data_IF_223458968659
#
_entry.id   IF_223458968659
#
_cell.length_a   1.000
_cell.length_b   1.000
_cell.length_c   1.000
_cell.angle_alpha   90.00
_cell.angle_beta   90.00
_cell.angle_gamma   90.00
#
_symmetry.space_group_name_H-M   'P 1'
#
loop_
_entity.id
_entity.type
_entity.pdbx_description
1 polymer ?
#
# COMPACT_ATOMS: atom_id res chain seq x y z
N UNK A 1 3.34 4.52 42.01
CA UNK A 1 3.07 4.09 41.33
C UNK A 1 4.14 4.43 39.61
N UNK A 2 4.43 3.60 39.15
CA UNK A 2 5.65 3.34 38.00
C UNK A 2 4.60 3.98 36.71
N UNK A 3 5.54 4.55 36.19
CA UNK A 3 5.74 5.39 34.73
C UNK A 3 4.87 3.61 34.03
N UNK A 4 3.48 3.98 33.34
CA UNK A 4 2.71 2.84 32.53
C UNK A 4 3.56 2.97 31.57
N UNK A 5 3.96 2.24 30.91
CA UNK A 5 5.24 1.47 29.70
C UNK A 5 4.50 1.82 28.39
N UNK A 6 4.79 2.77 27.82
CA UNK A 6 3.72 3.01 26.13
C UNK A 6 3.95 1.75 25.87
N UNK A 7 2.71 1.15 25.59
CA UNK A 7 2.57 -0.03 24.27
C UNK A 7 3.18 -0.21 23.51
N UNK A 8 4.51 -0.96 23.14
CA UNK A 8 5.40 -1.57 22.31
C UNK A 8 4.48 -1.30 20.56
N UNK A 9 4.02 -0.59 20.50
CA UNK A 9 2.60 -0.07 19.12
C UNK A 9 3.18 1.23 18.79
N UNK A 10 3.89 1.42 17.79
CA UNK A 10 4.34 2.42 16.33
C UNK A 10 5.68 2.52 15.80
N UNK A 11 5.87 2.07 14.95
CA UNK A 11 7.17 2.79 13.95
C UNK A 11 8.52 2.10 14.16
N UNK A 12 8.57 1.45 13.68
CA UNK A 12 9.73 0.59 12.78
C UNK A 12 10.40 -0.57 12.44
N UNK A 13 9.11 -1.07 11.39
CA UNK A 13 9.60 -2.63 10.99
C UNK A 13 10.63 -3.14 10.53
N UNK A 14 11.40 -1.74 10.01
CA UNK A 14 12.68 -2.32 9.70
C UNK A 14 13.23 -0.61 10.11
N UNK A 15 14.80 -0.72 10.07
CA UNK A 15 15.52 0.50 10.54
C UNK A 15 16.04 0.79 9.30
N UNK A 16 15.59 2.42 8.88
CA UNK A 16 16.13 2.86 7.69
C UNK A 16 17.16 2.14 7.04
N UNK A 17 18.64 2.36 8.14
CA UNK A 17 19.64 1.98 7.57
C UNK A 17 19.93 0.48 7.06
N UNK A 18 18.48 -0.26 7.04
CA UNK A 18 18.54 -1.51 6.39
C UNK A 18 17.38 -1.45 5.21
N UNK A 19 17.17 -0.48 5.03
CA UNK A 19 16.24 -0.44 4.07
C UNK A 19 16.78 -0.53 2.56
N UNK A 20 16.70 -2.12 2.32
CA UNK A 20 16.95 -2.57 0.41
C UNK A 20 16.21 -3.09 -0.20
N UNK A 21 16.35 -3.29 -1.47
CA UNK A 21 14.99 -3.51 -1.98
C UNK A 21 14.94 -4.98 -1.92
N UNK A 22 15.81 -6.13 -1.31
CA UNK A 22 16.13 -7.40 -1.45
C UNK A 22 14.93 -7.69 -0.04
N UNK A 23 15.73 -6.43 1.26
CA UNK A 23 14.49 -6.55 2.52
C UNK A 23 13.12 -5.99 2.35
N UNK A 24 12.75 -5.70 1.58
CA UNK A 24 11.58 -5.43 1.51
C UNK A 24 10.86 -6.41 0.52
N UNK A 25 11.36 -7.07 -0.22
CA UNK A 25 10.89 -8.20 -1.15
C UNK A 25 10.84 -9.37 -0.14
N UNK A 26 11.70 -9.60 0.87
CA UNK A 26 11.62 -10.86 1.31
C UNK A 26 10.75 -10.25 2.27
N UNK A 27 10.43 -9.30 3.05
CA UNK A 27 9.61 -8.96 4.25
C UNK A 27 8.03 -8.96 3.42
N UNK A 28 7.40 -8.69 2.24
CA UNK A 28 6.75 -8.81 1.29
C UNK A 28 6.28 -10.46 1.36
N UNK A 29 6.93 -11.17 0.66
CA UNK A 29 6.89 -12.72 0.64
C UNK A 29 6.71 -13.07 1.98
N UNK A 30 7.58 -12.68 3.45
CA UNK A 30 7.23 -14.07 4.20
C UNK A 30 6.48 -13.46 5.01
N UNK A 31 5.67 -11.93 5.23
CA UNK A 31 4.72 -11.36 6.44
C UNK A 31 3.45 -11.07 5.42
N UNK A 32 3.59 -10.39 4.42
CA UNK A 32 2.32 -9.78 3.68
C UNK A 32 1.95 -10.16 2.09
N UNK A 33 2.58 -11.33 1.62
CA UNK A 33 1.81 -12.23 0.73
C UNK A 33 1.30 -13.38 1.73
N UNK A 34 1.52 -14.18 2.66
CA UNK A 34 0.57 -14.74 3.15
C UNK A 34 -0.50 -14.33 3.74
N UNK A 35 -0.49 -13.06 4.12
CA UNK A 35 -1.60 -12.61 4.56
C UNK A 35 -2.76 -11.76 3.48
N UNK A 36 -2.34 -12.29 1.89
CA UNK A 36 -3.07 -12.18 0.82
C UNK A 36 -2.65 -10.51 0.52
N UNK A 37 -1.89 -9.70 0.84
CA UNK A 37 -1.73 -8.40 0.65
C UNK A 37 -1.56 -8.00 -0.62
N UNK A 38 -2.89 -7.64 -1.41
CA UNK A 38 -2.71 -7.06 -2.76
C UNK A 38 -2.97 -7.95 -3.62
N UNK A 39 -3.34 -9.30 -3.30
CA UNK A 39 -3.56 -10.48 -3.57
C UNK A 39 -4.87 -10.92 -4.22
N UNK A 40 -5.57 -11.23 -5.54
CA UNK A 40 -7.03 -11.32 -5.97
C UNK A 40 -7.78 -12.52 -5.00
N UNK A 41 -9.02 -12.68 -4.71
CA UNK A 41 -9.39 -13.70 -4.18
C UNK A 41 -9.05 -14.96 -4.51
N UNK A 42 -8.94 -15.55 -5.87
CA UNK A 42 -8.57 -16.43 -6.42
C UNK A 42 -7.18 -16.98 -5.96
N UNK A 43 -6.19 -16.16 -5.27
CA UNK A 43 -4.92 -16.15 -4.70
C UNK A 43 -4.01 -16.79 -6.09
N UNK A 44 -4.23 -16.02 -7.54
CA UNK A 44 -3.86 -16.79 -8.67
C UNK A 44 -2.77 -15.47 -8.95
N UNK A 45 -3.12 -14.38 -8.83
CA UNK A 45 -2.75 -13.32 -8.79
C UNK A 45 -2.30 -11.85 -8.33
N UNK A 46 -1.93 -11.03 -8.92
CA UNK A 46 -2.16 -9.69 -7.79
C UNK A 46 -3.38 -8.98 -7.94
N UNK A 47 -4.09 -8.32 -7.24
CA UNK A 47 -5.13 -7.12 -7.41
C UNK A 47 -4.38 -6.22 -8.38
N UNK A 48 -5.37 -5.79 -9.36
CA UNK A 48 -5.30 -4.64 -10.51
C UNK A 48 -4.87 -3.94 -10.10
N UNK A 49 -5.07 -2.56 -9.13
CA UNK A 49 -4.19 -1.66 -8.56
C UNK A 49 -2.89 -1.96 -7.90
N UNK A 50 -2.67 -3.60 -8.00
CA UNK A 50 -1.18 -3.53 -7.08
C UNK A 50 0.10 -3.64 -7.97
N UNK A 51 0.99 -2.37 -7.21
CA UNK A 51 2.10 -2.89 -8.37
C UNK A 51 3.62 -2.91 -8.22
N UNK A 52 3.19 -3.64 -6.58
CA UNK A 52 4.18 -4.57 -5.89
C UNK A 52 5.61 -2.85 -5.91
N UNK A 53 6.95 -3.24 -6.34
CA UNK A 53 7.78 -2.18 -5.56
C UNK A 53 7.79 -0.64 -6.31
N UNK A 54 7.23 -0.05 -6.72
CA UNK A 54 7.24 1.30 -7.43
C UNK A 54 7.85 2.61 -6.83
N UNK A 55 8.21 3.21 -7.43
CA UNK A 55 8.71 4.52 -6.51
C UNK A 55 8.07 5.66 -7.01
N UNK A 56 8.06 6.40 -6.38
CA UNK A 56 6.90 7.93 -6.34
C UNK A 56 6.46 8.38 -7.89
N UNK A 57 8.24 9.20 -8.07
CA UNK A 57 8.06 9.12 -9.84
C UNK A 57 7.39 8.42 -10.47
N UNK A 58 7.46 7.05 -10.88
CA UNK A 58 6.75 6.41 -11.66
C UNK A 58 5.34 6.10 -11.13
N UNK A 59 5.05 6.46 -9.74
CA UNK A 59 3.41 6.49 -10.02
C UNK A 59 2.60 7.65 -9.92
N UNK A 60 3.64 9.24 -9.78
CA UNK A 60 3.10 10.06 -10.42
C UNK A 60 3.30 10.14 -12.16
N UNK A 61 3.85 9.16 -12.64
CA UNK A 61 3.75 9.41 -14.58
C UNK A 61 3.04 8.74 -14.85
N UNK A 62 2.31 7.18 -13.95
CA UNK A 62 1.64 6.56 -14.32
C UNK A 62 -0.36 6.92 -13.96
N UNK A 63 -0.05 8.16 -12.90
CA UNK A 63 -1.44 9.38 -13.01
C UNK A 63 -1.69 9.88 -13.39
N UNK A 64 -0.38 10.41 -14.14
CA UNK A 64 -0.25 11.85 -14.94
C UNK A 64 -1.84 11.50 -16.25
N UNK A 65 -2.28 12.71 -16.18
CA UNK A 65 -3.44 13.17 -17.29
C UNK A 65 -4.62 12.53 -16.76
N UNK A 66 -4.66 11.20 -15.76
CA UNK A 66 -5.51 10.49 -15.28
C UNK A 66 -7.20 11.60 -14.66
N UNK A 67 -8.19 10.95 -14.93
CA UNK A 67 -9.29 11.61 -14.17
C UNK A 67 -8.87 11.31 -12.06
N UNK A 68 -9.55 12.43 -11.55
CA UNK A 68 -9.67 12.82 -9.86
C UNK A 68 -10.41 11.51 -9.35
N UNK A 69 -9.79 10.50 -8.68
CA UNK A 69 -10.18 9.50 -8.09
C UNK A 69 -9.25 8.44 -8.84
N UNK A 70 -8.77 8.62 -10.08
CA UNK A 70 -7.19 7.07 -9.84
C UNK A 70 -6.82 7.07 -9.26
N UNK A 71 -6.01 5.82 -8.94
CA UNK A 71 -5.84 5.38 -8.21
C UNK A 71 -4.43 3.73 -8.01
N UNK A 72 -3.28 3.82 -7.61
CA UNK A 72 -2.61 2.90 -7.27
C UNK A 72 -1.85 2.67 -5.48
N UNK A 73 -1.63 1.60 -6.05
CA UNK A 73 -1.26 0.71 -4.80
C UNK A 73 0.34 0.47 -4.82
N UNK A 74 1.11 0.81 -4.11
CA UNK A 74 2.74 0.80 -4.93
C UNK A 74 3.50 -0.09 -3.13
N UNK A 75 4.43 -0.38 -2.78
CA UNK A 75 5.23 -1.01 -1.95
C UNK A 75 6.61 0.06 -2.15
N UNK A 76 6.97 0.93 -0.84
CA UNK A 76 7.50 1.83 -1.15
C UNK A 76 9.12 1.51 -0.75
N UNK A 77 10.30 1.92 -1.76
CA UNK A 77 11.33 1.58 -1.31
C UNK A 77 12.03 2.16 -0.08
N UNK A 78 11.42 4.01 0.34
CA UNK A 78 11.68 4.43 1.56
C UNK A 78 11.21 4.03 2.79
N UNK A 79 9.98 3.13 2.65
CA UNK A 79 9.28 2.42 4.24
C UNK A 79 9.41 1.14 3.88
N UNK A 80 9.25 0.43 4.95
CA UNK A 80 8.88 -1.22 4.92
C UNK A 80 7.14 -1.00 5.41
N UNK A 81 6.57 -0.41 3.87
CA UNK A 81 5.26 -0.31 4.05
C UNK A 81 4.63 0.02 2.68
N UNK A 82 3.37 0.18 2.35
CA UNK A 82 2.63 0.83 1.14
C UNK A 82 2.18 2.08 1.34
N UNK A 83 1.89 2.37 -0.35
CA UNK A 83 1.63 3.82 -0.41
C UNK A 83 0.20 3.69 -1.40
N UNK A 84 -0.56 4.58 -1.01
CA UNK A 84 -2.08 4.97 -2.17
C UNK A 84 -1.45 6.02 -2.67
N UNK A 85 -1.23 5.53 -4.21
CA UNK A 85 -0.83 7.13 -4.99
C UNK A 85 -2.30 7.52 -5.64
N UNK A 86 -2.51 8.65 -5.47
CA UNK A 86 -3.85 9.06 -5.56
C UNK A 86 -4.16 10.23 -6.61
N UNK A 87 -4.57 10.34 -7.91
CA UNK A 87 -4.61 11.86 -8.42
C UNK A 87 -6.00 12.68 -7.89
N UNK A 88 -5.27 14.22 -7.11
CA UNK A 88 -5.93 14.67 -6.60
C UNK A 88 -6.09 16.08 -7.87
N UNK A 89 -7.03 16.51 -8.55
CA UNK A 89 -6.96 18.06 -9.24
C UNK A 89 -5.56 17.58 -10.44
N UNK A 90 -4.35 18.56 -9.92
CA UNK A 90 -3.15 18.68 -10.81
C UNK A 90 -2.60 18.04 -9.87
N UNK A 91 -2.45 17.32 -9.18
CA UNK A 91 -1.54 17.18 -8.37
C UNK A 91 -1.68 15.25 -7.76
N UNK A 92 -0.31 14.62 -7.38
CA UNK A 92 -0.94 13.50 -6.60
C UNK A 92 -0.60 13.59 -5.56
N UNK A 93 -1.38 13.09 -4.61
CA UNK A 93 -1.68 12.64 -3.01
C UNK A 93 -1.13 11.64 -2.96
N UNK A 94 -0.44 11.53 -1.70
CA UNK A 94 0.40 9.61 -1.08
C UNK A 94 0.11 9.81 0.21
N UNK A 95 -0.89 8.62 0.32
CA UNK A 95 -1.05 8.07 1.36
C UNK A 95 -0.76 7.00 2.43
N UNK A 96 0.65 7.25 3.43
CA UNK A 96 1.10 5.39 3.80
C UNK A 96 0.00 4.99 4.43
N UNK A 97 0.07 3.84 4.19
CA UNK A 97 -0.41 2.52 4.76
C UNK A 97 0.30 2.17 5.85
N UNK A 98 -0.15 1.87 6.80
CA UNK A 98 0.76 1.20 7.89
C UNK A 98 0.01 -0.24 7.96
N UNK A 99 1.26 -1.30 8.07
CA UNK A 99 0.79 -2.92 8.18
C UNK A 99 1.04 -3.07 9.28
N UNK A 100 0.53 -3.70 10.17
CA UNK A 100 0.73 -4.33 11.90
C UNK A 100 0.05 -5.09 11.65
N UNK A 101 0.31 -6.26 12.93
CA UNK A 101 -0.60 -7.30 13.09
C UNK A 101 -2.09 -7.93 13.06
N UNK A 102 -2.61 -6.16 13.90
CA UNK A 102 -3.92 -6.13 13.82
C UNK A 102 -4.92 -5.89 12.55
N UNK A 103 -3.75 -5.08 11.57
CA UNK A 103 -4.17 -5.21 10.21
C UNK A 103 -3.71 -3.95 9.47
N UNK A 104 -4.50 -3.09 8.66
CA UNK A 104 -3.89 -2.00 7.72
C UNK A 104 -4.62 -0.40 8.49
N UNK A 105 -3.91 0.40 7.97
CA UNK A 105 -4.87 1.44 7.97
C UNK A 105 -4.27 3.10 7.42
N UNK A 106 -4.20 4.22 7.11
CA UNK A 106 -4.18 5.27 6.74
C UNK A 106 -3.15 5.80 7.92
N UNK A 107 -2.05 6.65 7.90
CA UNK A 107 -1.23 6.95 8.62
C UNK A 107 -1.97 8.69 8.87
N UNK A 108 -2.18 8.51 9.80
CA UNK A 108 -2.86 10.38 10.42
C UNK A 108 -4.51 10.05 10.33
N UNK A 109 -4.97 9.25 9.96
CA UNK A 109 -6.28 9.26 9.88
C UNK A 109 -6.87 8.68 11.12
N UNK A 110 -8.14 9.00 11.44
CA UNK A 110 -8.99 8.45 12.78
C UNK A 110 -9.27 7.62 12.19
N UNK A 111 -9.62 6.40 10.78
CA UNK A 111 -9.94 6.02 10.44
C UNK A 111 -9.80 4.29 10.95
N UNK A 112 -10.78 3.34 10.53
CA UNK A 112 -11.17 1.98 10.79
C UNK A 112 -9.76 1.03 10.59
N UNK A 113 -9.47 0.75 11.60
CA UNK A 113 -8.09 -0.44 10.84
C UNK A 113 -9.17 -1.41 10.19
N UNK A 114 -8.23 -1.91 8.84
CA UNK A 114 -9.04 -3.14 8.13
C UNK A 114 -8.25 -4.22 7.77
N UNK A 115 -8.69 -5.51 8.12
CA UNK A 115 -8.06 -6.99 8.46
C UNK A 115 -7.18 -7.19 7.05
N UNK A 116 -7.74 -6.60 5.94
CA UNK A 116 -6.62 -7.00 4.53
C UNK A 116 -6.22 -5.46 4.37
N UNK A 117 -5.14 -5.55 2.94
CA UNK A 117 -4.86 -4.33 2.48
C UNK A 117 -6.28 -4.08 1.23
N UNK A 118 -6.53 -5.61 0.83
CA UNK A 118 -7.43 -4.86 -0.05
C UNK A 118 -8.81 -4.56 0.68
N UNK A 119 -9.55 -5.07 1.80
CA UNK A 119 -10.68 -4.79 2.59
C UNK A 119 -10.61 -2.83 2.74
N UNK A 120 -9.02 -2.82 3.08
CA UNK A 120 -8.64 -0.92 3.38
C UNK A 120 -9.37 0.06 1.73
N UNK A 121 -8.64 -0.83 0.84
CA UNK A 121 -8.85 -0.21 -0.90
C UNK A 121 -10.68 -0.46 -0.96
N UNK A 122 -11.13 -1.30 -0.82
CA UNK A 122 -12.64 -1.52 -1.55
C UNK A 122 -13.15 -0.75 -0.27
N UNK A 123 -13.62 -0.51 0.85
CA UNK A 123 -13.67 0.35 1.47
C UNK A 123 -13.74 1.77 1.14
N UNK A 124 -12.50 2.42 1.16
CA UNK A 124 -12.35 3.47 0.30
C UNK A 124 -12.97 3.81 -0.67
N UNK A 125 -13.13 2.98 -1.71
CA UNK A 125 -13.71 3.13 -2.86
C UNK A 125 -15.77 3.84 -3.08
N UNK A 126 -15.76 3.76 -1.57
CA UNK A 126 -17.39 4.11 -0.97
C UNK A 126 -17.14 5.38 -0.22
N UNK A 127 -15.93 4.76 0.57
CA UNK A 127 -15.94 6.32 1.81
C UNK A 127 -14.26 6.95 1.49
N UNK A 128 -14.41 8.65 2.02
CA UNK A 128 -13.26 9.11 1.45
C UNK A 128 -11.89 8.74 2.71
N UNK A 129 -10.79 9.16 1.81
CA UNK A 129 -9.90 8.86 2.71
C UNK A 129 -9.56 9.78 3.85
N UNK A 130 -10.05 11.09 3.66
CA UNK A 130 -9.77 12.02 4.52
C UNK A 130 -11.42 12.55 4.97
N UNK A 131 -11.42 13.38 6.05
CA UNK A 131 -12.47 14.23 6.71
C UNK A 131 -13.28 15.14 5.96
N UNK A 132 -12.15 15.45 4.51
CA UNK A 132 -12.95 16.71 3.91
C UNK A 132 -13.80 16.39 2.63
N UNK A 133 -13.76 14.32 2.77
CA UNK A 133 -14.50 13.89 1.99
C UNK A 133 -14.64 14.15 -0.20
N UNK A 134 -12.82 14.30 -0.01
CA UNK A 134 -12.97 14.44 -1.31
C UNK A 134 -12.09 13.44 -2.20
N UNK A 135 -11.14 12.27 -1.32
CA UNK A 135 -10.69 11.38 -1.80
C UNK A 135 -11.04 10.23 -1.34
N UNK A 136 -12.19 9.88 -2.57
CA UNK A 136 -12.81 8.65 -2.78
C UNK A 136 -12.36 7.85 -4.41
N UNK A 137 -11.44 6.93 -4.34
CA UNK A 137 -11.28 5.45 -5.07
C UNK A 137 -12.03 5.33 -5.95
N UNK A 138 -11.43 5.66 -7.17
CA UNK A 138 -12.70 5.32 -8.21
C UNK A 138 -12.27 4.68 -9.55
N UNK A 139 -10.98 5.35 -9.59
CA UNK A 139 -10.08 4.19 -11.25
C UNK A 139 -9.12 3.59 -10.29
N UNK A 140 -9.04 2.20 -10.75
CA UNK A 140 -7.76 1.43 -9.90
C UNK A 140 -6.54 1.63 -11.38
N UNK A 141 -5.57 1.85 -11.54
CA UNK A 141 -4.56 1.73 -12.38
C UNK A 141 -3.95 0.45 -12.65
N UNK A 142 -3.57 -0.41 -13.35
CA UNK A 142 -3.24 -1.59 -13.65
C UNK A 142 -1.42 -1.06 -13.24
N UNK A 143 -0.72 -2.28 -13.15
CA UNK A 143 0.50 -2.36 -13.02
C UNK A 143 1.09 -1.95 -14.51
N UNK A 144 2.05 -1.42 -14.82
CA UNK A 144 2.97 -1.15 -15.68
C UNK A 144 4.33 -3.27 -15.45
N UNK A 145 4.34 -3.28 -16.74
CA UNK A 145 5.33 -4.81 -16.56
C UNK A 145 6.49 -4.10 -16.02
N UNK A 146 6.91 -4.02 -15.23
CA UNK A 146 8.16 -4.08 -14.49
C UNK A 146 9.06 -4.55 -13.59
N UNK A 147 10.63 -5.29 -13.92
CA UNK A 147 11.65 -6.54 -13.54
C UNK A 147 11.10 -7.13 -11.94
N UNK A 148 10.77 -5.65 -11.43
CA UNK A 148 10.09 -5.52 -10.07
C UNK A 148 9.02 -6.78 -9.96
N UNK A 149 8.29 -5.91 -10.55
CA UNK A 149 6.36 -6.86 -10.74
C UNK A 149 6.60 -8.17 -11.06
N UNK A 150 7.34 -8.60 -12.26
CA UNK A 150 7.50 -10.00 -12.71
C UNK A 150 7.81 -10.89 -11.57
N UNK A 151 9.27 -10.32 -11.08
CA UNK A 151 10.06 -11.01 -10.21
C UNK A 151 8.91 -11.37 -8.74
N UNK A 152 7.80 -10.53 -8.40
CA UNK A 152 7.35 -10.71 -7.54
C UNK A 152 5.66 -11.56 -7.68
N UNK A 153 5.20 -11.99 -9.26
CA UNK A 153 4.81 -13.16 -9.59
C UNK A 153 5.11 -14.37 -9.71
N UNK A 154 6.08 -14.80 -9.57
CA UNK A 154 7.00 -15.93 -9.01
C UNK A 154 6.48 -16.37 -7.82
N UNK A 155 5.74 -15.28 -6.91
CA UNK A 155 5.29 -15.83 -5.78
C UNK A 155 4.03 -16.66 -5.79
N UNK A 156 2.91 -16.66 -7.01
CA UNK A 156 2.12 -17.51 -7.71
C UNK A 156 2.68 -19.15 -8.24
N UNK A 157 3.70 -19.08 -8.61
CA UNK A 157 4.21 -20.38 -8.78
C UNK A 157 4.53 -21.52 -8.20
N UNK A 158 4.63 -21.25 -6.92
CA UNK A 158 5.34 -21.77 -5.60
C UNK A 158 3.71 -22.71 -5.14
#
# INVERSE_FOLDING_TARGET
MAYDEKPANVSARMDPSQLSRSAILQWYRTEEFPRAAGVEMDRRTFAFWFHGILNRSDAERLLHAKQVGAYLVRISEKICGYVLSYQAGFKVKHFMVLSFKEGYHFVGSKQIVHSSLNSLIEYHQKIPISENGQEILREAIGPSPSPEYVELLDLFRL
#
